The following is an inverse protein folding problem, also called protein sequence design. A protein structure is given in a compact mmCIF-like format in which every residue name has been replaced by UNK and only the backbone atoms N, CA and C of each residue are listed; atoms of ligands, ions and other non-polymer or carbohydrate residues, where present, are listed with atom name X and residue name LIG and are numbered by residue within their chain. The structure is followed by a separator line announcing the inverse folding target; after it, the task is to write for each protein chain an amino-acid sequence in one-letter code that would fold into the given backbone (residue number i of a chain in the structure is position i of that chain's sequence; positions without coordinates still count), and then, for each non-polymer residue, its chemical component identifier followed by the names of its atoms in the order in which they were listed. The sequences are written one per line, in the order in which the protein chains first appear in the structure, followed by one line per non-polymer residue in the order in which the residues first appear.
data_IF_422825605448
#
_entry.id   IF_422825605448
#
_cell.length_a   1.000
_cell.length_b   1.000
_cell.length_c   1.000
_cell.angle_alpha   90.00
_cell.angle_beta   90.00
_cell.angle_gamma   90.00
#
_symmetry.space_group_name_H-M   'P 1'
#
loop_
_entity.id
_entity.type
_entity.pdbx_description
1 polymer ?
#
# COMPACT_ATOMS: atom_id res chain seq x y z
N UNK A 1 -3.02 -33.45 26.56
CA UNK A 1 -4.29 -33.33 25.63
C UNK A 1 -5.60 -32.61 26.21
N UNK A 2 -5.91 -31.29 25.71
CA UNK A 2 -7.07 -30.50 26.05
C UNK A 2 -7.99 -31.32 24.82
N UNK A 3 -8.94 -31.54 26.20
CA UNK A 3 -10.44 -32.39 25.63
C UNK A 3 -12.16 -31.36 25.84
N UNK A 4 -12.55 -30.94 25.21
CA UNK A 4 -13.99 -29.94 25.29
C UNK A 4 -15.23 -30.72 25.58
N UNK A 5 -15.94 -30.64 25.56
CA UNK A 5 -17.13 -30.95 25.59
C UNK A 5 -17.89 -30.25 24.54
N UNK A 6 -18.89 -31.75 24.06
CA UNK A 6 -19.85 -31.91 22.97
C UNK A 6 -19.96 -29.97 22.56
N UNK A 7 -21.64 -29.92 23.66
CA UNK A 7 -21.75 -28.48 23.94
C UNK A 7 -20.58 -27.20 24.09
N UNK A 8 -19.52 -27.38 24.41
CA UNK A 8 -18.53 -26.50 24.30
C UNK A 8 -17.94 -26.17 22.44
N UNK A 9 -17.80 -27.42 22.29
CA UNK A 9 -17.48 -27.53 20.70
C UNK A 9 -18.57 -26.93 19.78
N UNK A 10 -19.85 -27.55 19.71
CA UNK A 10 -20.98 -26.92 18.83
C UNK A 10 -20.64 -25.47 18.62
N UNK A 11 -21.23 -24.85 20.13
CA UNK A 11 -21.09 -23.45 19.97
C UNK A 11 -20.28 -22.88 19.56
N UNK A 12 -19.14 -23.27 19.75
CA UNK A 12 -17.63 -22.59 19.12
C UNK A 12 -17.78 -22.59 17.24
N UNK A 13 -18.16 -23.92 17.14
CA UNK A 13 -18.25 -24.06 15.67
C UNK A 13 -18.74 -23.40 15.40
N UNK A 14 -20.13 -22.87 15.43
CA UNK A 14 -21.14 -22.11 15.03
C UNK A 14 -20.70 -21.32 15.17
N UNK A 15 -20.00 -20.21 15.84
CA UNK A 15 -19.10 -18.84 16.08
C UNK A 15 -17.85 -18.81 15.02
N UNK A 16 -17.20 -19.96 14.61
CA UNK A 16 -16.15 -20.12 13.86
C UNK A 16 -16.44 -19.83 12.47
N UNK A 17 -17.68 -20.45 12.19
CA UNK A 17 -18.37 -20.47 10.48
C UNK A 17 -19.00 -19.11 10.55
N UNK A 18 -19.26 -18.62 11.56
CA UNK A 18 -19.98 -17.51 11.12
C UNK A 18 -19.50 -16.14 11.18
N UNK A 19 -18.00 -16.26 11.64
CA UNK A 19 -16.88 -15.19 11.77
C UNK A 19 -16.08 -15.57 10.52
N UNK A 20 -16.55 -16.52 9.67
CA UNK A 20 -15.60 -17.02 8.86
C UNK A 20 -14.11 -17.13 9.11
N UNK A 21 -13.59 -17.79 10.13
CA UNK A 21 -12.50 -17.79 10.75
C UNK A 21 -11.09 -18.66 9.82
N UNK A 22 -11.76 -19.71 9.08
CA UNK A 22 -10.82 -20.23 8.39
C UNK A 22 -10.46 -19.48 7.22
N UNK A 23 -11.41 -18.16 6.66
CA UNK A 23 -10.41 -17.48 5.83
C UNK A 23 -8.83 -16.59 6.36
N UNK A 24 -9.07 -16.44 7.75
CA UNK A 24 -7.82 -16.33 8.03
C UNK A 24 -6.49 -17.05 8.46
N UNK A 25 -7.14 -18.16 7.92
CA UNK A 25 -5.50 -19.27 7.69
C UNK A 25 -6.05 -20.06 9.31
N UNK A 26 -7.34 -19.92 10.28
CA UNK A 26 -6.90 -20.19 11.49
C UNK A 26 -7.88 -21.80 11.54
N UNK A 27 -8.28 -22.53 12.21
CA UNK A 27 -9.00 -24.09 11.88
C UNK A 27 -9.38 -24.52 12.89
N UNK A 28 -10.57 -25.05 13.50
CA UNK A 28 -11.10 -24.95 14.66
C UNK A 28 -10.68 -24.75 16.25
N UNK A 29 -9.55 -26.21 15.68
CA UNK A 29 -8.91 -26.51 17.16
C UNK A 29 -8.04 -25.81 17.78
N UNK A 30 -7.21 -24.90 16.65
CA UNK A 30 -6.13 -23.14 16.98
C UNK A 30 -7.72 -22.51 17.39
N UNK A 31 -8.53 -22.60 16.86
CA UNK A 31 -9.57 -21.17 17.67
C UNK A 31 -10.10 -21.72 19.13
N UNK A 32 -10.27 -22.79 19.46
CA UNK A 32 -10.78 -23.27 20.89
C UNK A 32 -9.56 -23.00 21.65
N UNK A 33 -8.20 -22.62 21.68
CA UNK A 33 -7.42 -22.67 22.38
C UNK A 33 -6.98 -21.27 23.03
N UNK A 34 -7.75 -20.59 22.30
CA UNK A 34 -7.89 -19.03 22.57
C UNK A 34 -9.33 -18.12 21.65
N UNK A 35 -10.37 -18.24 21.94
CA UNK A 35 -11.34 -17.70 20.74
C UNK A 35 -11.16 -16.16 20.78
N UNK A 36 -11.14 -15.61 21.82
CA UNK A 36 -11.25 -14.01 22.46
C UNK A 36 -10.13 -13.54 21.52
N UNK A 37 -8.98 -14.27 21.22
CA UNK A 37 -7.92 -13.44 20.22
C UNK A 37 -8.30 -13.92 18.66
N UNK A 38 -8.48 -14.71 18.39
CA UNK A 38 -9.07 -14.92 17.13
C UNK A 38 -10.37 -14.26 16.57
N UNK A 39 -11.54 -13.81 17.15
CA UNK A 39 -12.70 -13.02 16.97
C UNK A 39 -12.21 -11.79 16.66
N UNK A 40 -11.00 -11.21 17.10
CA UNK A 40 -10.66 -10.01 16.98
C UNK A 40 -10.20 -9.45 15.65
N UNK A 41 -9.92 -10.50 15.40
CA UNK A 41 -9.06 -11.17 14.04
C UNK A 41 -10.12 -10.74 12.66
N UNK A 42 -11.48 -11.23 12.52
CA UNK A 42 -12.58 -11.05 12.29
C UNK A 42 -12.95 -9.43 12.37
N UNK A 43 -12.46 -8.66 12.99
CA UNK A 43 -12.93 -7.11 12.66
C UNK A 43 -12.10 -6.60 11.55
N UNK A 44 -10.85 -7.18 11.46
CA UNK A 44 -9.57 -6.94 10.48
C UNK A 44 -10.08 -7.19 9.06
N UNK A 45 -10.25 -6.65 8.03
CA UNK A 45 -10.47 -6.67 6.40
C UNK A 45 -9.80 -8.49 5.92
N UNK A 46 -11.03 -9.30 5.63
CA UNK A 46 -10.66 -10.74 5.49
C UNK A 46 -9.43 -10.39 4.18
N UNK A 47 -8.50 -11.45 4.55
CA UNK A 47 -7.51 -11.53 3.75
C UNK A 47 -8.00 -11.70 1.83
N UNK A 48 -7.51 -11.49 1.15
CA UNK A 48 -7.86 -11.64 -0.47
C UNK A 48 -7.89 -13.00 -0.60
N UNK A 49 -8.36 -13.63 -1.24
CA UNK A 49 -8.79 -14.84 -1.79
C UNK A 49 -7.32 -15.03 -3.36
N UNK A 50 -6.72 -15.96 -2.90
CA UNK A 50 -5.42 -16.39 -4.13
C UNK A 50 -5.76 -16.24 -5.52
N UNK A 51 -6.50 -16.22 -6.06
CA UNK A 51 -7.42 -15.58 -7.24
C UNK A 51 -7.17 -13.62 -7.48
N UNK A 52 -7.84 -13.15 -6.12
CA UNK A 52 -7.75 -11.80 -5.86
C UNK A 52 -5.85 -11.38 -5.64
N UNK A 53 -5.19 -12.21 -4.58
CA UNK A 53 -3.96 -11.63 -4.85
C UNK A 53 -3.07 -11.92 -5.88
N UNK A 54 -3.45 -12.94 -7.25
CA UNK A 54 -2.69 -12.75 -8.22
C UNK A 54 -3.17 -11.55 -9.40
N UNK A 55 -4.31 -10.80 -9.12
CA UNK A 55 -4.66 -10.07 -9.79
C UNK A 55 -4.08 -8.97 -9.11
N UNK A 56 -4.19 -8.79 -7.81
CA UNK A 56 -3.20 -7.20 -7.37
C UNK A 56 -1.68 -7.57 -7.81
N UNK A 57 -0.90 -8.72 -7.64
CA UNK A 57 0.27 -8.56 -7.98
C UNK A 57 0.43 -8.90 -9.67
N UNK A 58 -0.33 -9.14 -10.41
CA UNK A 58 -0.19 -8.73 -12.15
C UNK A 58 -0.64 -7.14 -11.62
N UNK A 59 -1.60 -6.50 -11.27
CA UNK A 59 -1.32 -5.30 -11.61
C UNK A 59 -0.21 -4.58 -11.12
N UNK A 60 0.50 -5.29 -10.27
CA UNK A 60 1.37 -3.92 -10.10
C UNK A 60 2.81 -4.48 -10.50
N UNK A 61 2.79 -5.81 -11.12
CA UNK A 61 3.98 -6.08 -12.09
C UNK A 61 3.96 -5.19 -13.28
N UNK A 62 2.77 -4.87 -13.98
CA UNK A 62 2.13 -4.04 -14.86
C UNK A 62 2.87 -2.70 -14.88
N UNK A 63 2.31 -2.20 -13.66
CA UNK A 63 2.95 -1.20 -13.24
C UNK A 63 4.31 -0.55 -12.87
N UNK A 64 5.19 -2.10 -12.58
CA UNK A 64 6.55 -2.04 -12.12
C UNK A 64 7.60 -1.72 -13.49
N UNK A 65 6.91 -2.82 -14.53
CA UNK A 65 7.47 -2.70 -16.06
C UNK A 65 7.36 -1.68 -16.96
N UNK A 66 5.66 -1.07 -16.47
CA UNK A 66 5.54 0.04 -17.73
C UNK A 66 4.91 -0.55 -18.82
N UNK A 67 4.36 -1.87 -18.56
CA UNK A 67 3.30 -3.02 -19.10
C UNK A 67 1.88 -2.73 -19.17
N UNK A 68 1.18 -1.91 -17.92
CA UNK A 68 0.00 -1.39 -17.86
C UNK A 68 0.24 -0.54 -19.20
N UNK A 69 -0.96 -1.63 -19.99
CA UNK A 69 -1.69 -0.72 -21.56
C UNK A 69 -2.57 -0.03 -20.67
N UNK A 70 -2.05 1.45 -21.01
CA UNK A 70 -2.56 2.61 -20.68
C UNK A 70 -3.97 2.20 -21.79
N UNK A 71 -5.24 1.92 -21.19
CA UNK A 71 -6.60 1.53 -21.35
C UNK A 71 -6.73 2.82 -22.52
N UNK A 72 -6.65 2.81 -23.50
CA UNK A 72 -7.12 3.35 -24.30
C UNK A 72 -8.37 4.57 -23.92
N UNK A 73 -7.73 5.51 -23.71
CA UNK A 73 -8.62 6.73 -23.36
C UNK A 73 -9.87 6.39 -23.86
N UNK A 74 -10.53 6.51 -23.09
CA UNK A 74 -12.34 6.24 -23.93
C UNK A 74 -12.52 6.97 -24.67
N UNK A 75 -12.42 6.81 -25.97
CA UNK A 75 -12.17 7.15 -27.42
C UNK A 75 -13.11 8.54 -27.08
N UNK A 76 -12.74 9.89 -26.65
CA UNK A 76 -13.04 10.88 -26.17
C UNK A 76 -14.02 11.15 -26.83
N UNK A 77 -15.40 11.09 -26.21
CA UNK A 77 -16.55 11.57 -26.78
C UNK A 77 -16.24 12.98 -27.18
N UNK A 78 -16.85 12.95 -28.61
CA UNK A 78 -16.51 14.16 -29.38
C UNK A 78 -16.59 15.45 -28.51
N UNK A 79 -15.57 15.71 -28.48
CA UNK A 79 -15.26 16.93 -26.69
C UNK A 79 -17.11 18.22 -27.23
N UNK A 80 -17.89 17.85 -26.30
CA UNK A 80 -18.95 18.33 -26.43
C UNK A 80 -17.84 20.03 -26.00
N UNK A 81 -18.65 20.93 -26.91
CA UNK A 81 -17.83 22.39 -27.07
C UNK A 81 -18.28 22.69 -25.22
N UNK A 82 -17.03 22.56 -24.21
CA UNK A 82 -17.54 22.83 -22.76
C UNK A 82 -17.40 24.22 -22.89
N UNK A 83 -18.41 24.87 -23.25
CA UNK A 83 -18.36 26.84 -23.19
C UNK A 83 -16.60 26.84 -21.74
N UNK A 84 -16.28 27.63 -22.21
CA UNK A 84 -14.78 27.70 -21.46
C UNK A 84 -15.97 28.36 -19.92
N UNK A 85 -15.58 27.44 -18.55
CA UNK A 85 -16.16 27.81 -17.19
C UNK A 85 -14.97 29.11 -16.57
N UNK A 86 -16.11 30.10 -17.07
CA UNK A 86 -15.35 31.34 -16.18
C UNK A 86 -15.43 31.48 -14.95
N UNK A 87 -14.33 31.37 -14.11
CA UNK A 87 -14.48 31.25 -12.46
C UNK A 87 -15.19 32.75 -11.87
N UNK A 88 -15.99 32.66 -11.22
CA UNK A 88 -16.34 33.81 -10.62
C UNK A 88 -15.66 34.94 -10.20
N UNK A 89 -15.42 36.00 -9.91
CA UNK A 89 -14.29 37.15 -9.66
C UNK A 89 -13.70 37.11 -8.37
N UNK A 90 -14.71 36.57 -7.37
CA UNK A 90 -14.25 36.52 -5.91
C UNK A 90 -13.50 34.73 -5.87
N UNK A 91 -13.37 34.41 -7.17
CA UNK A 91 -11.96 33.08 -7.08
C UNK A 91 -11.16 33.12 -8.07
N UNK A 92 -10.44 34.86 -8.51
CA UNK A 92 -9.30 35.21 -9.19
C UNK A 92 -7.70 35.35 -8.45
N UNK A 93 -7.62 34.90 -7.03
CA UNK A 93 -6.86 35.01 -6.48
C UNK A 93 -6.30 33.82 -6.13
N UNK A 94 -7.14 32.80 -6.37
CA UNK A 94 -7.03 30.93 -6.47
C UNK A 94 -6.47 30.91 -7.88
N UNK A 95 -6.30 31.70 -9.08
CA UNK A 95 -5.93 31.67 -10.19
C UNK A 95 -4.33 32.19 -9.95
N UNK A 96 -3.91 33.43 -9.96
CA UNK A 96 -3.13 33.69 -9.32
C UNK A 96 -1.68 32.56 -8.47
N UNK A 97 -2.47 32.13 -7.58
CA UNK A 97 -2.25 31.13 -6.53
C UNK A 97 -1.75 29.77 -7.57
N UNK A 98 -2.81 29.53 -8.41
CA UNK A 98 -2.42 28.30 -8.69
C UNK A 98 -1.76 28.08 -10.51
N UNK A 99 -1.05 29.70 -11.07
CA UNK A 99 -0.50 29.59 -11.86
C UNK A 99 0.96 29.80 -11.28
N UNK A 100 0.74 30.45 -10.06
CA UNK A 100 2.22 30.91 -9.03
C UNK A 100 2.59 28.87 -8.71
N UNK A 101 1.79 27.85 -8.28
CA UNK A 101 2.14 26.68 -8.27
C UNK A 101 2.55 25.51 -9.51
N UNK A 102 1.90 26.05 -10.64
CA UNK A 102 1.24 25.76 -12.19
C UNK A 102 2.57 25.76 -13.28
N UNK A 103 3.68 26.31 -12.38
CA UNK A 103 5.26 26.55 -13.49
C UNK A 103 6.01 24.70 -12.90
N UNK A 104 5.71 23.88 -12.44
CA UNK A 104 5.84 22.83 -12.49
C UNK A 104 6.04 22.14 -13.94
N UNK A 105 5.85 22.59 -14.78
CA UNK A 105 6.23 22.34 -16.06
C UNK A 105 7.83 21.24 -16.24
N UNK A 106 8.81 21.66 -15.02
CA UNK A 106 10.41 20.78 -14.76
C UNK A 106 9.75 19.87 -13.95
N UNK A 107 8.84 19.41 -13.15
CA UNK A 107 8.72 17.79 -12.70
C UNK A 107 8.63 16.76 -13.67
N UNK A 108 10.02 15.97 -13.46
CA UNK A 108 9.92 14.72 -14.63
C UNK A 108 9.09 13.99 -14.27
N UNK A 109 7.72 13.63 -15.50
CA UNK A 109 6.90 12.74 -15.08
C UNK A 109 7.54 11.06 -15.53
N UNK A 110 7.82 9.84 -15.03
CA UNK A 110 7.72 8.85 -15.86
C UNK A 110 6.01 8.35 -15.55
N UNK A 111 5.90 7.65 -16.46
CA UNK A 111 4.61 6.85 -16.50
C UNK A 111 3.19 7.86 -15.82
N UNK A 112 3.16 9.24 -16.09
CA UNK A 112 1.88 10.06 -16.13
C UNK A 112 2.05 10.07 -13.92
N UNK A 113 3.05 9.50 -13.54
CA UNK A 113 2.93 10.12 -12.13
C UNK A 113 4.04 10.83 -11.83
N UNK A 114 3.81 12.28 -11.12
CA UNK A 114 4.72 13.00 -10.84
C UNK A 114 5.78 12.29 -9.99
N UNK A 115 6.93 12.62 -10.68
CA UNK A 115 8.23 12.24 -9.51
C UNK A 115 9.09 13.53 -8.91
N UNK A 116 8.75 13.24 -7.91
CA UNK A 116 9.25 14.60 -7.01
C UNK A 116 10.78 13.78 -6.71
N UNK A 117 10.99 15.07 -6.99
CA UNK A 117 12.95 14.73 -6.91
C UNK A 117 13.08 14.20 -5.38
N UNK A 118 13.61 13.38 -4.90
CA UNK A 118 13.53 12.64 -3.50
C UNK A 118 14.82 13.61 -3.06
N UNK A 119 15.06 14.67 -2.58
CA UNK A 119 15.68 15.46 -2.09
C UNK A 119 16.39 14.69 -0.81
N UNK A 120 17.39 13.99 -1.37
CA UNK A 120 18.75 13.50 -0.49
C UNK A 120 18.96 14.15 0.09
N UNK A 121 18.93 15.15 1.88
CA UNK A 121 19.63 15.51 2.66
C UNK A 121 20.85 14.84 2.15
N UNK A 122 22.15 15.17 1.94
CA UNK A 122 23.51 14.62 1.57
C UNK A 122 23.73 14.76 3.25
N UNK A 123 23.23 13.45 4.14
CA UNK A 123 24.58 13.96 5.14
C UNK A 123 25.87 14.13 5.31
N UNK A 124 26.70 14.96 5.74
CA UNK A 124 27.89 15.43 5.39
C UNK A 124 28.72 14.01 5.54
N UNK A 125 29.51 14.08 4.26
CA UNK A 125 30.54 13.15 4.17
C UNK A 125 31.41 13.61 4.91
N UNK A 126 31.57 14.26 6.15
CA UNK A 126 32.30 14.25 6.91
C UNK A 126 33.07 13.57 7.87
N UNK A 127 32.25 12.60 8.63
CA UNK A 127 32.12 12.63 9.85
C UNK A 127 32.46 10.99 10.26
N UNK A 128 31.70 9.89 9.01
CA UNK A 128 31.65 8.59 9.65
C UNK A 128 31.83 7.30 8.98
N UNK A 129 32.70 7.88 7.82
CA UNK A 129 33.47 6.67 7.08
C UNK A 129 33.90 5.30 7.79
N UNK A 130 33.96 5.04 9.48
CA UNK A 130 34.52 3.62 9.46
C UNK A 130 33.51 2.89 10.15
N UNK A 131 32.21 3.02 9.96
CA UNK A 131 31.34 1.90 10.90
C UNK A 131 31.04 0.45 9.74
N UNK A 132 31.45 0.54 8.50
CA UNK A 132 31.23 -0.64 7.40
C UNK A 132 32.33 -1.24 7.01
N UNK A 133 33.38 -0.92 7.64
CA UNK A 133 34.66 -1.15 6.81
C UNK A 133 35.46 -2.85 8.09
N UNK A 134 34.94 -4.09 7.83
CA UNK A 134 34.77 -5.12 8.27
C UNK A 134 36.37 -5.30 8.34
N UNK A 135 37.25 -5.56 7.60
CA UNK A 135 38.59 -5.22 7.38
C UNK A 135 39.89 -4.40 8.50
N UNK A 136 38.81 -3.07 8.80
CA UNK A 136 39.91 -2.65 9.75
C UNK A 136 39.62 -2.47 11.09
N UNK A 137 38.09 -3.40 11.24
CA UNK A 137 37.83 -3.85 12.66
C UNK A 137 38.67 -4.93 13.20
N UNK A 138 39.25 -5.84 12.23
CA UNK A 138 39.72 -6.72 12.70
C UNK A 138 40.89 -6.96 13.48
N UNK A 139 41.54 -5.41 12.79
CA UNK A 139 42.82 -4.92 13.00
C UNK A 139 43.50 -4.61 14.58
N UNK A 140 41.95 -4.11 15.08
CA UNK A 140 42.45 -3.46 16.40
C UNK A 140 41.69 -4.20 17.56
N UNK A 141 41.71 -5.85 17.06
CA UNK A 141 41.19 -6.70 18.35
C UNK A 141 42.34 -7.36 19.14
N UNK A 142 43.79 -6.94 18.13
CA UNK A 142 44.83 -8.25 18.65
C UNK A 142 45.98 -6.72 18.77
N UNK A 143 46.01 -5.80 19.71
CA UNK A 143 46.82 -4.80 20.09
C UNK A 143 46.72 -5.10 21.60
#
# INVERSE_FOLDING_TARGET
MRTYSDDHIERYADRFIALRMARHGVNLAEYLINPAQFERLALEPEPLLPAQEAAVLRIWQRWDTGLAEQAAAPASEPEAEEEPFTLPPEYAVWEEFLLGLGNNKAIRQRNGTFIEPLNHHRHNRGMNRGSANFERKQARKGA
#
